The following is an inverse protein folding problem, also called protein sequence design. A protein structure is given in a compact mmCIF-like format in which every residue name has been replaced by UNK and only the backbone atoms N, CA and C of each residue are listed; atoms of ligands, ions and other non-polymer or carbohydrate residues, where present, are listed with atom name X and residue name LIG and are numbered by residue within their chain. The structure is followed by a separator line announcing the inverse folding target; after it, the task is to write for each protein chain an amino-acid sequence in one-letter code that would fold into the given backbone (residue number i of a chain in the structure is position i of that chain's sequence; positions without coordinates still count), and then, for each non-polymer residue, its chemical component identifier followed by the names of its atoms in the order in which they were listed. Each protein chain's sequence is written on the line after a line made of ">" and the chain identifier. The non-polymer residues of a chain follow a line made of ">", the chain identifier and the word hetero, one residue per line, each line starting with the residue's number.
data_IF_669919203293
#
_entry.id   IF_669919203293
#
_cell.length_a   1.000
_cell.length_b   1.000
_cell.length_c   1.000
_cell.angle_alpha   90.00
_cell.angle_beta   90.00
_cell.angle_gamma   90.00
#
_symmetry.space_group_name_H-M   'P 1'
#
loop_
_entity.id
_entity.type
_entity.pdbx_description
1 polymer ?
#
# COMPACT_ATOMS: atom_id res chain seq x y z
N UNK A 1 -25.20 -1.99 -17.66
CA UNK A 1 -24.16 -0.96 -17.50
C UNK A 1 -23.36 -1.61 -15.98
N UNK A 2 -21.96 -1.68 -15.86
CA UNK A 2 -21.48 -2.25 -14.58
C UNK A 2 -21.24 -1.29 -13.62
N UNK A 3 -21.89 -1.36 -12.70
CA UNK A 3 -21.90 -0.21 -11.47
C UNK A 3 -20.17 0.01 -11.17
N UNK A 4 -19.70 1.49 -11.49
CA UNK A 4 -18.62 1.71 -11.41
C UNK A 4 -18.17 1.03 -9.79
N UNK A 5 -17.02 0.94 -9.29
CA UNK A 5 -15.98 0.51 -8.53
C UNK A 5 -15.78 1.49 -7.78
N UNK A 6 -16.17 2.77 -8.06
CA UNK A 6 -15.22 4.18 -7.50
C UNK A 6 -15.48 5.35 -8.00
N UNK A 7 -15.93 6.39 -7.59
CA UNK A 7 -16.29 7.79 -8.36
C UNK A 7 -15.37 8.57 -7.68
N UNK A 8 -15.23 9.75 -9.12
CA UNK A 8 -14.17 10.88 -8.94
C UNK A 8 -14.92 11.65 -7.52
N UNK A 9 -13.91 12.06 -6.67
CA UNK A 9 -14.63 13.67 -5.69
C UNK A 9 -14.96 14.13 -6.60
N UNK A 10 -16.02 15.00 -5.93
CA UNK A 10 -17.04 16.33 -6.34
C UNK A 10 -15.68 17.40 -5.56
N UNK A 11 -15.06 17.16 -4.69
CA UNK A 11 -14.48 18.39 -4.06
C UNK A 11 -12.50 17.78 -3.67
N UNK A 12 -11.79 18.56 -3.96
CA UNK A 12 -10.23 18.00 -4.09
C UNK A 12 -9.84 17.42 -5.25
N UNK A 13 -8.51 16.52 -5.06
CA UNK A 13 -8.44 14.96 -5.92
C UNK A 13 -8.26 14.07 -5.47
N UNK A 14 -9.09 13.31 -6.32
CA UNK A 14 -8.79 11.69 -5.84
C UNK A 14 -9.87 10.82 -6.01
N UNK A 15 -10.32 9.80 -6.14
CA UNK A 15 -11.61 8.68 -5.84
C UNK A 15 -12.46 8.53 -4.86
N UNK A 16 -13.74 7.80 -4.35
CA UNK A 16 -14.21 7.55 -2.99
C UNK A 16 -14.78 6.42 -4.15
N UNK A 17 -14.70 5.44 -2.69
CA UNK A 17 -15.23 3.79 -2.94
C UNK A 17 -16.72 3.94 -3.48
N UNK A 18 -17.68 3.52 -4.69
CA UNK A 18 -18.42 3.96 -4.76
C UNK A 18 -19.53 2.84 -3.90
N UNK A 19 -18.87 1.66 -4.07
CA UNK A 19 -19.50 0.06 -3.46
C UNK A 19 -18.82 -0.75 -2.71
N UNK A 20 -19.06 -1.68 -2.32
CA UNK A 20 -18.40 -2.58 -1.46
C UNK A 20 -17.03 -3.23 -1.92
N UNK A 21 -16.84 -3.13 -3.46
CA UNK A 21 -15.77 -3.79 -4.23
C UNK A 21 -14.86 -2.30 -3.92
N UNK A 22 -14.83 -1.15 -4.59
CA UNK A 22 -14.39 0.11 -4.04
C UNK A 22 -13.66 -0.30 -2.86
N UNK A 23 -14.38 0.06 -1.52
CA UNK A 23 -14.27 -0.03 -0.73
C UNK A 23 -13.19 -1.34 -0.20
N UNK A 24 -12.99 -2.64 -0.81
CA UNK A 24 -12.72 -3.55 -0.31
C UNK A 24 -11.24 -3.46 -1.37
N UNK A 25 -10.86 -3.17 -2.29
CA UNK A 25 -9.54 -2.73 -3.07
C UNK A 25 -8.87 -1.43 -2.51
N UNK A 26 -10.03 -0.62 -1.57
CA UNK A 26 -9.14 0.55 -0.61
C UNK A 26 -8.34 -0.05 0.09
N UNK A 27 -9.01 -1.02 1.43
CA UNK A 27 -8.47 -1.86 2.08
C UNK A 27 -7.06 -2.65 1.77
N UNK A 28 -7.45 -3.20 1.07
CA UNK A 28 -6.13 -4.11 0.24
C UNK A 28 -4.76 -3.01 -0.20
N UNK A 29 -5.31 -2.28 -1.20
CA UNK A 29 -4.18 -1.08 -1.08
C UNK A 29 -3.59 -0.74 0.40
N UNK A 30 -3.97 -0.17 1.14
CA UNK A 30 -3.78 0.14 2.83
C UNK A 30 -3.37 -0.98 3.24
N UNK A 31 -3.41 -2.41 3.55
CA UNK A 31 -2.81 -2.94 3.77
C UNK A 31 -1.21 -3.69 3.15
N UNK A 32 -1.35 -3.34 1.80
CA UNK A 32 -0.29 -3.44 1.19
C UNK A 32 1.06 -2.05 1.14
N UNK A 33 0.10 -1.25 1.56
CA UNK A 33 0.93 0.19 1.37
C UNK A 33 1.89 -0.09 2.97
N UNK A 34 0.93 -0.56 3.67
CA UNK A 34 1.72 -0.38 5.63
C UNK A 34 2.60 -1.98 5.46
N UNK A 35 2.08 -3.07 4.86
CA UNK A 35 3.03 -4.32 4.59
C UNK A 35 4.76 -3.54 3.76
N UNK A 36 4.29 -3.11 3.25
CA UNK A 36 5.52 -2.44 2.19
C UNK A 36 6.60 -1.20 3.08
N UNK A 37 5.98 -0.67 3.88
CA UNK A 37 6.37 0.41 4.81
C UNK A 37 6.94 -0.62 5.78
N UNK A 38 6.26 -1.72 6.67
CA UNK A 38 6.71 -2.56 7.61
C UNK A 38 7.78 -3.33 7.36
N UNK A 39 7.77 -4.36 6.18
CA UNK A 39 8.62 -5.24 5.84
C UNK A 39 9.85 -4.54 5.53
N UNK A 40 9.78 -3.43 4.40
CA UNK A 40 11.22 -2.96 3.78
C UNK A 40 11.84 -1.57 5.17
N UNK A 41 11.04 -1.38 6.11
CA UNK A 41 11.55 -0.53 7.19
C UNK A 41 12.66 -1.26 8.04
N UNK A 42 13.65 0.08 8.23
CA UNK A 42 15.12 -0.47 8.77
C UNK A 42 14.57 -0.75 10.53
N UNK A 43 14.91 -2.67 10.65
CA UNK A 43 14.78 -3.00 12.00
C UNK A 43 15.50 -2.53 13.11
N UNK A 44 16.88 -1.62 12.32
CA UNK A 44 17.67 -1.00 13.70
C UNK A 44 16.97 0.39 14.07
N UNK A 45 16.13 0.81 13.21
CA UNK A 45 15.01 1.89 14.07
C UNK A 45 13.86 1.46 14.76
N UNK A 46 13.76 0.76 14.72
CA UNK A 46 12.31 -0.20 15.59
C UNK A 46 13.23 -0.72 17.28
N UNK A 47 13.42 0.01 17.85
CA UNK A 47 13.35 -0.28 19.25
C UNK A 47 13.18 -1.76 19.17
N UNK A 48 13.70 -2.12 19.99
CA UNK A 48 13.74 -3.50 20.61
C UNK A 48 12.76 -4.28 21.10
N UNK A 49 11.53 -3.94 20.26
CA UNK A 49 10.04 -4.71 20.83
C UNK A 49 9.88 -5.98 19.86
N UNK A 50 8.69 -6.68 20.86
CA UNK A 50 8.85 -8.11 20.52
C UNK A 50 8.05 -8.23 18.72
N UNK A 51 7.28 -6.84 18.56
CA UNK A 51 6.81 -6.54 17.03
C UNK A 51 7.89 -6.51 16.39
N UNK A 52 9.39 -5.76 16.66
CA UNK A 52 10.65 -5.97 15.85
C UNK A 52 10.84 -7.39 15.36
N UNK A 53 11.00 -7.94 15.87
CA UNK A 53 11.74 -9.44 16.28
C UNK A 53 10.87 -10.50 14.98
N UNK A 54 9.44 -10.15 15.67
CA UNK A 54 7.99 -10.76 14.40
C UNK A 54 8.34 -10.12 12.84
N UNK A 55 8.88 -8.80 12.79
CA UNK A 55 8.95 -8.22 11.45
C UNK A 55 10.21 -8.98 10.74
N UNK A 56 11.10 -9.10 11.31
CA UNK A 56 12.63 -9.64 11.40
C UNK A 56 12.51 -11.06 10.84
N UNK A 57 11.59 -11.72 11.50
CA UNK A 57 11.24 -13.10 11.29
C UNK A 57 10.42 -13.33 9.59
N UNK A 58 9.48 -12.13 9.74
CA UNK A 58 8.96 -12.35 8.07
C UNK A 58 9.60 -11.86 6.93
N UNK A 59 10.55 -11.11 7.53
CA UNK A 59 11.73 -10.75 6.09
C UNK A 59 12.42 -12.12 5.93
N UNK A 60 12.98 -12.34 6.94
CA UNK A 60 13.39 -13.99 6.75
C UNK A 60 12.88 -14.57 5.85
N UNK A 61 11.57 -15.11 6.30
CA UNK A 61 10.80 -16.11 5.82
C UNK A 61 10.45 -15.97 3.98
N UNK A 62 10.58 -14.39 4.16
CA UNK A 62 10.49 -14.11 2.50
C UNK A 62 11.45 -13.79 1.83
N UNK A 63 12.64 -14.42 2.38
CA UNK A 63 13.91 -14.18 1.77
C UNK A 63 14.67 -12.44 1.36
N UNK A 64 13.67 -11.92 2.17
CA UNK A 64 14.05 -10.22 1.97
C UNK A 64 15.36 -10.05 2.96
N UNK A 65 15.66 -10.64 3.91
CA UNK A 65 16.80 -10.50 4.80
C UNK A 65 18.12 -9.73 4.32
N UNK A 66 18.32 -9.87 3.14
CA UNK A 66 19.84 -8.99 2.79
C UNK A 66 18.81 -7.56 1.84
N UNK A 67 17.53 -7.49 1.93
CA UNK A 67 17.26 -6.00 1.05
C UNK A 67 17.17 -4.68 2.08
N UNK A 68 18.38 -4.12 2.26
CA UNK A 68 18.20 -2.82 2.80
C UNK A 68 17.58 -1.52 2.00
N UNK A 69 16.67 -1.31 2.09
CA UNK A 69 15.88 -0.38 0.96
C UNK A 69 15.97 0.94 1.47
N UNK A 70 17.07 2.37 1.32
CA UNK A 70 17.26 3.22 1.57
C UNK A 70 15.79 4.07 1.52
N UNK A 71 15.55 4.97 2.80
CA UNK A 71 14.19 5.43 3.37
C UNK A 71 13.59 6.42 1.46
N UNK A 72 14.67 6.43 0.98
CA UNK A 72 14.26 7.38 -0.54
C UNK A 72 13.53 6.46 -0.98
N UNK A 73 14.02 5.30 -1.33
CA UNK A 73 13.63 4.41 -2.47
C UNK A 73 12.08 3.49 -1.66
N UNK A 74 11.99 3.71 -0.52
CA UNK A 74 10.84 3.42 -0.01
C UNK A 74 9.41 4.12 -0.06
N UNK A 75 9.69 5.42 0.03
CA UNK A 75 9.21 6.41 -0.74
C UNK A 75 9.13 7.00 -2.03
N UNK A 76 10.01 6.16 -2.96
CA UNK A 76 9.74 6.20 -4.32
C UNK A 76 8.32 4.86 -4.67
N UNK A 77 8.89 3.89 -4.06
CA UNK A 77 7.72 2.54 -3.71
C UNK A 77 6.45 2.92 -3.44
N UNK A 78 6.16 3.70 -2.56
CA UNK A 78 4.88 4.20 -2.22
C UNK A 78 3.91 5.08 -3.02
N UNK A 79 5.07 6.03 -3.40
CA UNK A 79 4.44 6.82 -4.32
C UNK A 79 4.40 5.88 -5.72
N UNK A 80 4.96 5.15 -6.02
CA UNK A 80 4.18 4.05 -7.25
C UNK A 80 3.09 3.59 -7.29
N UNK A 81 2.93 2.98 -5.82
CA UNK A 81 1.83 2.02 -5.34
C UNK A 81 0.89 3.13 -5.50
N UNK A 82 1.00 3.90 -5.30
CA UNK A 82 0.09 5.07 -4.93
C UNK A 82 -0.75 5.71 -6.65
N UNK A 83 -0.14 5.96 -7.08
CA UNK A 83 -0.20 5.99 -8.72
C UNK A 83 -0.47 4.55 -9.69
N UNK A 84 -0.24 3.92 -9.03
CA UNK A 84 -0.98 2.42 -9.43
C UNK A 84 -2.49 2.24 -9.17
N UNK A 85 -2.32 2.80 -8.30
CA UNK A 85 -3.93 2.75 -7.22
C UNK A 85 -4.38 3.44 -8.14
N UNK A 86 -3.75 5.19 -8.15
CA UNK A 86 -4.47 5.65 -8.56
C UNK A 86 -5.47 5.61 -10.68
N UNK A 87 -4.13 4.94 -11.07
CA UNK A 87 -4.61 4.34 -12.80
C UNK A 87 -5.18 3.16 -12.32
N UNK A 88 -5.48 2.57 -11.57
CA UNK A 88 -6.66 1.36 -11.61
C UNK A 88 -8.27 1.62 -10.91
N UNK A 89 -8.17 3.00 -9.87
CA UNK A 89 -9.43 3.30 -9.77
C UNK A 89 -9.50 4.14 -10.73
N UNK A 90 -9.10 4.67 -11.28
CA UNK A 90 -9.20 5.73 -12.88
C UNK A 90 -9.88 4.68 -13.90
N UNK A 91 -9.68 3.59 -14.25
CA UNK A 91 -9.75 2.06 -14.71
C UNK A 91 -11.26 1.57 -14.34
N UNK A 92 -11.32 1.39 -13.24
CA UNK A 92 -12.84 1.50 -12.78
C UNK A 92 -13.58 2.20 -12.07
N UNK A 93 -13.25 3.61 -12.42
CA UNK A 93 -14.60 4.52 -12.52
C UNK A 93 -14.77 4.71 -13.88
N UNK A 94 -14.31 4.13 -14.85
CA UNK A 94 -14.82 4.30 -16.60
C UNK A 94 -16.28 3.76 -16.40
N UNK A 95 -17.54 4.07 -17.27
CA UNK A 95 -18.64 3.23 -17.55
C UNK A 95 -18.99 2.47 -18.01
#
# INVERSE_FOLDING_TARGET
>A
MSDPWFRPKMVGYGYNPANAKGLIALLIFVAIAATTMTLLGDPVAAKSSQSAAWIVQLRADAGLSGLHLPLAARFALLIAELAVFFAFARWKSRP
#
